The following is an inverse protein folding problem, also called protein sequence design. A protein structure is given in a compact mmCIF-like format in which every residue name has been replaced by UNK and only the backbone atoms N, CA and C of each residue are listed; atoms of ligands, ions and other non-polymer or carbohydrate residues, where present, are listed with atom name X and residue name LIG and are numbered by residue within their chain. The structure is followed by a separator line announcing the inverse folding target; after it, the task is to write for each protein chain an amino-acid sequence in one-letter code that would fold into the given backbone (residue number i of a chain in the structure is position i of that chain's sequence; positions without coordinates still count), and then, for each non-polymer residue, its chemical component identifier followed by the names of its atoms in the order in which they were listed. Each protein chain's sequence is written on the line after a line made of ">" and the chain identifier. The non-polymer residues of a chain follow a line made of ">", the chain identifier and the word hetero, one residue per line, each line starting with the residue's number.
data_IF_701800952107
#
_entry.id   IF_701800952107
#
_cell.length_a   1.000
_cell.length_b   1.000
_cell.length_c   1.000
_cell.angle_alpha   90.00
_cell.angle_beta   90.00
_cell.angle_gamma   90.00
#
_symmetry.space_group_name_H-M   'P 1'
#
loop_
_entity.id
_entity.type
_entity.pdbx_description
1 polymer ?
#
# COMPACT_ATOMS: atom_id res chain seq x y z
N UNK A 1 14.33 -17.27 -4.96
CA UNK A 1 15.46 -16.51 -6.25
C UNK A 1 15.64 -15.22 -6.30
N UNK A 2 16.95 -15.19 -6.53
CA UNK A 2 18.19 -14.25 -6.32
C UNK A 2 17.67 -12.67 -7.56
N UNK A 3 17.17 -13.84 -8.77
CA UNK A 3 17.31 -12.50 -9.54
C UNK A 3 15.76 -11.67 -9.51
N UNK A 4 14.80 -12.17 -9.18
CA UNK A 4 13.96 -11.65 -8.60
C UNK A 4 13.91 -10.73 -6.97
N UNK A 5 14.62 -11.02 -6.41
CA UNK A 5 15.34 -10.37 -5.49
C UNK A 5 15.82 -9.00 -5.92
N UNK A 6 16.92 -9.34 -6.98
CA UNK A 6 17.31 -8.30 -7.30
C UNK A 6 16.61 -7.33 -8.21
N UNK A 7 15.94 -7.97 -8.56
CA UNK A 7 14.95 -6.65 -9.23
C UNK A 7 13.84 -6.08 -8.07
N UNK A 8 13.40 -6.46 -7.20
CA UNK A 8 12.97 -6.26 -6.37
C UNK A 8 14.21 -4.83 -6.34
N UNK A 9 14.98 -5.30 -5.37
CA UNK A 9 15.80 -4.66 -4.52
C UNK A 9 15.77 -3.22 -5.82
N UNK A 10 16.21 -3.45 -6.47
CA UNK A 10 15.97 -2.37 -8.37
C UNK A 10 15.18 -1.10 -8.09
N UNK A 11 13.64 -2.29 -8.22
CA UNK A 11 12.62 -1.41 -7.97
C UNK A 11 13.08 -1.12 -6.93
N UNK A 12 12.87 -0.99 -5.47
CA UNK A 12 12.79 -0.04 -4.93
C UNK A 12 14.05 1.17 -4.60
N UNK A 13 15.75 1.18 -5.62
CA UNK A 13 16.33 2.38 -5.39
C UNK A 13 15.54 3.18 -6.33
N UNK A 14 14.74 2.56 -7.52
CA UNK A 14 13.86 3.47 -8.27
C UNK A 14 13.03 4.33 -6.90
N UNK A 15 12.18 3.85 -6.14
CA UNK A 15 11.44 4.46 -5.50
C UNK A 15 12.46 5.30 -4.56
N UNK A 16 13.30 4.87 -4.11
CA UNK A 16 14.41 5.92 -2.80
C UNK A 16 14.72 6.78 -3.46
N UNK A 17 14.79 7.04 -4.61
CA UNK A 17 15.25 8.11 -5.97
C UNK A 17 14.13 9.22 -6.50
N UNK A 18 12.64 8.62 -5.80
CA UNK A 18 11.67 9.32 -6.34
C UNK A 18 11.33 9.32 -7.63
N UNK A 19 11.84 8.17 -8.63
CA UNK A 19 11.27 7.40 -9.59
C UNK A 19 10.22 6.47 -9.58
N UNK A 20 9.04 7.53 -8.80
CA UNK A 20 7.74 6.60 -8.92
C UNK A 20 7.28 5.71 -10.30
N UNK A 21 7.12 6.59 -11.32
CA UNK A 21 6.73 5.70 -12.57
C UNK A 21 7.47 4.56 -13.21
N UNK A 22 8.42 4.57 -12.89
CA UNK A 22 9.56 3.57 -13.49
C UNK A 22 9.56 2.58 -12.37
N UNK A 23 9.35 3.02 -10.84
CA UNK A 23 9.56 1.61 -9.51
C UNK A 23 8.21 0.90 -10.04
N UNK A 24 7.07 2.03 -9.94
CA UNK A 24 5.43 1.37 -10.28
C UNK A 24 5.26 0.27 -11.91
N UNK A 25 6.39 0.40 -12.94
CA UNK A 25 6.55 -0.49 -14.23
C UNK A 25 7.70 -1.86 -13.72
N UNK A 26 8.51 -1.22 -12.45
CA UNK A 26 9.40 -2.26 -12.17
C UNK A 26 8.75 -3.72 -11.39
N UNK A 27 7.82 -2.87 -10.27
CA UNK A 27 7.00 -3.92 -9.67
C UNK A 27 5.93 -4.31 -9.77
N UNK A 28 5.27 -4.09 -11.02
CA UNK A 28 3.78 -4.49 -11.60
C UNK A 28 4.02 -5.72 -12.68
N UNK A 29 5.93 -5.21 -13.19
CA UNK A 29 6.50 -6.52 -13.54
C UNK A 29 6.65 -7.34 -12.72
N UNK A 30 7.04 -7.31 -12.12
CA UNK A 30 7.45 -8.26 -10.42
C UNK A 30 6.14 -9.16 -10.33
N UNK A 31 5.49 -8.92 -9.94
CA UNK A 31 4.31 -9.49 -9.32
C UNK A 31 3.61 -10.60 -10.59
N UNK A 32 3.56 -9.42 -11.69
CA UNK A 32 2.90 -9.80 -13.23
C UNK A 32 4.09 -11.88 -13.50
N UNK A 33 5.37 -11.44 -13.11
CA UNK A 33 6.39 -12.82 -13.02
C UNK A 33 5.96 -13.57 -12.67
N UNK A 34 5.59 -13.34 -11.29
CA UNK A 34 5.55 -14.42 -10.24
C UNK A 34 4.45 -14.15 -8.58
N UNK A 35 3.02 -14.41 -8.95
CA UNK A 35 2.30 -13.37 -8.56
C UNK A 35 2.45 -14.19 -6.60
N UNK A 36 3.21 -15.18 -6.78
CA UNK A 36 3.39 -16.20 -5.83
C UNK A 36 4.68 -16.30 -5.23
N UNK A 37 5.49 -15.23 -5.12
CA UNK A 37 6.33 -15.04 -4.47
C UNK A 37 6.58 -14.37 -3.83
N UNK A 38 7.63 -14.82 -2.76
CA UNK A 38 7.41 -14.29 -1.05
C UNK A 38 6.85 -12.62 -0.92
N UNK A 39 7.86 -12.31 -2.35
CA UNK A 39 7.82 -10.55 -2.11
C UNK A 39 7.23 -9.72 -3.21
N UNK A 40 6.04 -10.40 -3.68
CA UNK A 40 5.10 -10.20 -4.81
C UNK A 40 3.88 -9.59 -3.98
N UNK A 41 3.62 -9.35 -2.93
CA UNK A 41 2.61 -8.72 -1.90
C UNK A 41 3.63 -7.61 -1.58
N UNK A 42 4.60 -7.58 -1.15
CA UNK A 42 5.22 -6.41 -1.08
C UNK A 42 5.59 -5.30 -2.08
N UNK A 43 5.82 -5.88 -3.67
CA UNK A 43 6.13 -5.16 -4.61
C UNK A 43 4.42 -4.67 -4.78
N UNK A 44 3.59 -5.24 -4.54
CA UNK A 44 1.96 -4.50 -4.70
C UNK A 44 1.81 -3.28 -3.93
N UNK A 45 2.62 -3.30 -2.72
CA UNK A 45 2.06 -2.68 -1.60
C UNK A 45 2.98 -1.91 -2.32
N UNK A 46 4.01 -1.65 -2.60
CA UNK A 46 4.94 -0.61 -3.20
C UNK A 46 4.17 -0.04 -4.25
N UNK A 47 3.17 -0.69 -5.37
CA UNK A 47 2.94 0.24 -6.40
C UNK A 47 1.93 1.07 -5.45
N UNK A 48 1.33 1.02 -4.58
CA UNK A 48 0.18 2.00 -4.31
C UNK A 48 0.82 2.58 -3.39
N UNK A 49 2.11 2.41 -2.83
CA UNK A 49 2.66 3.79 -2.47
C UNK A 49 2.93 4.83 -3.47
N UNK A 50 3.86 4.37 -4.51
CA UNK A 50 3.96 4.58 -5.51
C UNK A 50 3.13 5.74 -6.07
N UNK A 51 1.93 5.15 -5.85
CA UNK A 51 0.75 6.38 -6.35
C UNK A 51 0.45 7.26 -5.57
N UNK A 52 0.11 6.60 -4.12
CA UNK A 52 0.37 7.69 -3.23
C UNK A 52 0.68 8.60 -3.39
N UNK A 53 2.23 8.56 -3.59
CA UNK A 53 3.11 9.45 -3.07
C UNK A 53 3.17 10.63 -4.97
N UNK A 54 2.70 10.09 -5.63
CA UNK A 54 2.36 10.82 -6.86
C UNK A 54 1.18 11.37 -6.96
N UNK A 55 0.44 11.54 -6.03
CA UNK A 55 -0.97 12.05 -6.04
C UNK A 55 -2.19 11.70 -6.60
N UNK A 56 -2.30 9.88 -7.38
CA UNK A 56 -3.24 9.50 -7.92
C UNK A 56 -3.85 8.37 -6.35
N UNK A 57 -5.06 9.04 -6.43
CA UNK A 57 -5.34 8.28 -4.81
C UNK A 57 -6.06 7.37 -5.24
N UNK A 58 -6.90 7.50 -5.93
CA UNK A 58 -8.08 6.34 -6.94
C UNK A 58 -6.81 5.13 -7.62
N UNK A 59 -5.59 5.46 -8.04
CA UNK A 59 -4.77 4.15 -8.36
C UNK A 59 -4.22 3.81 -7.34
N UNK A 60 -3.90 4.53 -6.25
CA UNK A 60 -3.40 3.72 -5.52
C UNK A 60 -3.90 3.12 -4.33
N UNK A 61 -5.63 3.35 -4.25
CA UNK A 61 -6.80 2.23 -3.53
C UNK A 61 -7.03 1.09 -4.15
N UNK A 62 -6.74 1.28 -5.66
CA UNK A 62 -7.24 -0.18 -6.46
C UNK A 62 -5.79 -1.34 -6.11
N UNK A 63 -4.43 0.05 -6.09
CA UNK A 63 -3.21 -1.07 -6.19
C UNK A 63 -3.54 -1.49 -4.17
N UNK A 64 -3.64 -0.83 -3.57
CA UNK A 64 -3.97 -1.41 -1.95
C UNK A 64 -4.70 -2.29 -1.59
N UNK A 65 -6.18 -1.97 -2.05
CA UNK A 65 -6.90 -3.44 -2.36
C UNK A 65 -6.67 -4.93 -2.51
N UNK A 66 -5.46 -4.64 -4.03
CA UNK A 66 -4.35 -5.77 -4.45
C UNK A 66 -4.26 -6.26 -3.67
N UNK A 67 -3.62 -5.80 -2.69
CA UNK A 67 -2.61 -6.62 -1.41
C UNK A 67 -3.46 -7.46 -0.42
N UNK A 68 -4.48 -7.24 -0.32
CA UNK A 68 -5.38 -8.36 0.29
C UNK A 68 -5.43 -9.34 -0.34
N UNK A 69 -5.47 -9.82 -1.80
CA UNK A 69 -5.66 -10.64 -2.36
C UNK A 69 -4.64 -12.03 -2.07
N UNK A 70 -3.33 -11.29 -1.91
CA UNK A 70 -2.19 -12.46 -1.48
C UNK A 70 -2.33 -12.92 -0.23
N UNK A 71 -2.04 -14.21 0.17
CA UNK A 71 -2.65 -14.99 1.59
C UNK A 71 -1.60 -14.32 2.33
N UNK A 72 -2.21 -14.89 3.19
CA UNK A 72 -1.13 -14.09 4.70
C UNK A 72 -0.30 -13.03 4.17
N UNK A 73 -0.92 -11.71 3.38
CA UNK A 73 0.13 -10.69 3.66
C UNK A 73 0.60 -10.01 4.67
N UNK A 74 1.96 -9.79 5.42
CA UNK A 74 2.41 -8.71 5.90
C UNK A 74 1.86 -7.18 5.72
N UNK A 75 1.50 -7.53 4.53
CA UNK A 75 1.38 -5.84 4.24
C UNK A 75 -0.09 -5.34 4.30
N UNK A 76 -0.91 -6.61 4.42
CA UNK A 76 -2.70 -5.76 4.78
C UNK A 76 -2.70 -5.07 5.95
N UNK A 77 -1.95 -4.91 7.10
CA UNK A 77 -1.86 -3.54 8.30
C UNK A 77 -1.75 -2.24 7.42
N UNK A 78 -0.59 -2.25 6.72
CA UNK A 78 0.05 -1.38 6.18
C UNK A 78 -1.30 -0.46 5.46
N UNK A 79 -1.46 -1.42 4.15
CA UNK A 79 -2.43 -0.98 3.43
C UNK A 79 -3.69 -0.57 3.88
N UNK A 80 -4.54 -1.28 4.37
CA UNK A 80 -5.73 -0.86 5.16
C UNK A 80 -5.28 0.59 6.12
N UNK A 81 -4.51 0.88 6.74
CA UNK A 81 -4.06 2.45 6.66
C UNK A 81 -4.21 2.99 5.80
N UNK A 82 -3.49 3.33 4.84
CA UNK A 82 -3.03 3.83 3.80
C UNK A 82 -4.62 3.81 3.05
N UNK A 83 -5.33 2.68 2.62
CA UNK A 83 -7.08 3.35 1.98
C UNK A 83 -7.48 4.51 2.91
N UNK A 84 -7.34 4.91 4.20
CA UNK A 84 -7.81 5.63 4.86
C UNK A 84 -7.55 6.91 4.78
N UNK A 85 -6.15 7.07 4.31
CA UNK A 85 -5.56 7.88 4.28
C UNK A 85 -5.93 8.54 2.64
N UNK A 86 -6.02 7.35 1.31
CA UNK A 86 -6.53 8.00 0.27
C UNK A 86 -7.82 8.41 0.31
N UNK A 87 -8.81 7.81 0.95
CA UNK A 87 -10.14 8.43 1.09
C UNK A 87 -9.77 10.00 1.96
N UNK A 88 -9.32 9.87 2.61
CA UNK A 88 -8.62 11.07 3.59
C UNK A 88 -8.17 12.24 2.47
N UNK A 89 -7.72 12.16 1.58
CA UNK A 89 -7.27 12.91 0.50
C UNK A 89 -7.96 13.21 -0.31
N UNK A 90 -8.88 12.16 -0.79
CA UNK A 90 -9.88 12.27 -1.60
C UNK A 90 -10.99 13.13 -1.02
N UNK A 91 -10.80 13.34 0.07
CA UNK A 91 -12.49 14.03 1.14
C UNK A 91 -13.63 13.40 1.01
N UNK A 92 -13.61 12.23 0.74
CA UNK A 92 -14.28 11.02 1.11
C UNK A 92 -14.19 10.95 2.40
N UNK A 93 -15.01 11.43 3.24
CA UNK A 93 -15.12 11.58 4.84
C UNK A 93 -15.66 10.11 4.90
N UNK A 94 -16.41 10.07 4.63
CA UNK A 94 -16.97 8.68 4.66
C UNK A 94 -16.58 7.40 4.84
N UNK A 95 -16.19 6.86 3.60
CA UNK A 95 -14.92 5.97 3.22
C UNK A 95 -13.77 6.03 4.41
N UNK A 96 -13.40 7.42 4.53
CA UNK A 96 -12.16 7.14 5.09
C UNK A 96 -12.61 7.16 6.69
N UNK A 97 -13.76 7.59 6.91
CA UNK A 97 -14.03 7.06 8.22
C UNK A 97 -14.33 5.88 8.63
N UNK A 98 -14.65 4.95 7.43
CA UNK A 98 -15.15 3.44 7.81
C UNK A 98 -13.46 2.48 7.36
N UNK A 99 -12.83 2.85 6.67
CA UNK A 99 -11.21 2.31 6.35
C UNK A 99 -10.44 2.45 7.76
N UNK A 100 -10.35 3.63 8.37
CA UNK A 100 -10.22 3.54 9.37
C UNK A 100 -10.24 3.07 10.44
N UNK A 101 -11.81 3.05 10.72
CA UNK A 101 -12.51 2.29 11.98
C UNK A 101 -11.89 1.10 11.67
N UNK A 102 -12.00 0.28 10.36
CA UNK A 102 -11.81 -1.14 9.98
C UNK A 102 -10.28 -1.14 10.55
N UNK A 103 -9.41 -0.38 10.19
CA UNK A 103 -7.97 -0.14 10.57
C UNK A 103 -7.73 -0.62 12.04
N UNK A 104 -8.61 0.50 13.06
CA UNK A 104 -8.44 0.31 14.38
C UNK A 104 -9.15 -1.53 15.06
N UNK A 105 -9.99 -1.61 14.76
CA UNK A 105 -11.08 -2.76 14.66
C UNK A 105 -10.28 -3.82 14.81
N UNK A 106 -9.09 -4.20 13.44
CA UNK A 106 -8.29 -5.22 13.07
C UNK A 106 -6.86 -5.34 13.67
N UNK A 107 -6.50 -4.36 14.07
CA UNK A 107 -5.37 -4.37 14.43
C UNK A 107 -5.06 -3.32 15.48
N UNK A 108 -5.43 -3.98 16.57
CA UNK A 108 -5.31 -3.00 17.96
C UNK A 108 -3.99 -3.11 18.26
N UNK A 109 -2.83 -3.89 18.21
CA UNK A 109 -1.71 -3.32 18.54
C UNK A 109 -0.61 -2.71 17.68
N UNK A 110 -1.35 -1.80 16.50
CA UNK A 110 -1.01 -1.53 15.83
C UNK A 110 0.10 -0.20 16.00
N UNK A 111 1.55 0.07 15.87
CA UNK A 111 2.16 1.26 15.85
C UNK A 111 1.36 2.26 15.48
N UNK A 112 0.58 2.03 14.79
CA UNK A 112 -0.37 3.00 13.62
C UNK A 112 -1.71 3.49 14.38
N UNK A 113 -2.36 3.04 15.57
CA UNK A 113 -3.45 3.10 16.03
C UNK A 113 -3.86 4.51 16.49
N UNK A 114 -2.87 4.71 16.56
CA UNK A 114 -2.59 6.17 17.95
C UNK A 114 -2.87 7.13 16.46
N UNK A 115 -2.28 7.03 15.27
CA UNK A 115 -2.60 7.80 13.99
C UNK A 115 -3.97 7.67 13.11
N UNK A 116 -3.97 6.75 13.44
CA UNK A 116 -5.58 6.21 12.72
C UNK A 116 -6.80 7.08 13.65
N UNK A 117 -6.47 6.37 14.95
CA UNK A 117 -7.47 7.80 15.67
C UNK A 117 -7.42 9.16 15.87
N UNK A 118 -6.61 9.39 15.47
CA UNK A 118 -6.32 10.91 14.95
C UNK A 118 -7.10 11.53 14.07
N UNK A 119 -6.71 10.52 13.08
CA UNK A 119 -7.52 10.72 11.37
C UNK A 119 -9.15 11.02 11.75
N UNK A 120 -9.88 10.18 12.28
CA UNK A 120 -11.21 9.63 12.69
C UNK A 120 -11.78 10.75 13.46
N UNK A 121 -11.37 11.57 14.47
CA UNK A 121 -11.37 12.91 15.21
C UNK A 121 -11.27 13.46 14.59
N UNK A 122 -11.12 13.95 13.39
CA UNK A 122 -10.86 14.57 11.85
C UNK A 122 -12.22 15.00 10.93
N UNK A 123 -12.77 13.78 11.46
CA UNK A 123 -13.58 13.07 10.50
C UNK A 123 -15.28 13.55 11.21
#
# INVERSE_FOLDING_TARGET
>A
DVEYEQRYQAALSLFNKRQYRAAIEQFEALVAANPNHSLADNAQYWIGECYYLLGDYRAAILAFEKVFTFKNSNKNEDAQYKLGLCYYNLKDRERARQEFQTFIDNYKNSKLIRKAEEYLARL
#
